data_IF_856587485863
#
_entry.id   IF_856587485863
#
_cell.length_a   1.000
_cell.length_b   1.000
_cell.length_c   1.000
_cell.angle_alpha   90.00
_cell.angle_beta   90.00
_cell.angle_gamma   90.00
#
_symmetry.space_group_name_H-M   'P 1'
#
loop_
_entity.id
_entity.type
_entity.pdbx_description
1 polymer ?
#
# COMPACT_ATOMS: atom_id res chain seq x y z
N UNK A 1 -24.71 -29.86 3.05
CA UNK A 1 -24.09 -30.39 4.34
C UNK A 1 -22.48 -29.14 3.78
N UNK A 2 -23.04 -27.66 4.37
CA UNK A 2 -21.26 -27.41 4.05
C UNK A 2 -20.61 -27.49 5.17
N UNK A 3 -19.49 -27.68 4.97
CA UNK A 3 -18.38 -28.29 6.22
C UNK A 3 -17.73 -26.65 6.66
N UNK A 4 -18.46 -26.27 7.95
CA UNK A 4 -17.63 -25.33 8.06
C UNK A 4 -16.32 -25.49 8.53
N UNK A 5 -15.35 -24.90 7.57
CA UNK A 5 -13.54 -24.91 8.02
C UNK A 5 -13.34 -23.82 9.14
N UNK A 6 -13.33 -24.61 9.95
CA UNK A 6 -12.70 -23.67 11.54
C UNK A 6 -11.14 -23.62 11.06
N UNK A 7 -11.20 -22.31 11.18
CA UNK A 7 -9.45 -21.64 10.76
C UNK A 7 -8.72 -22.16 12.26
N UNK A 8 -8.16 -22.92 12.31
CA UNK A 8 -7.38 -22.80 13.21
C UNK A 8 -6.27 -21.43 13.51
N UNK A 9 -6.48 -20.72 14.48
CA UNK A 9 -5.46 -19.43 14.46
C UNK A 9 -4.36 -19.16 15.18
N UNK A 10 -3.70 -20.59 14.71
CA UNK A 10 -1.95 -20.39 14.86
C UNK A 10 -0.94 -20.66 14.17
N UNK A 11 -1.71 -20.27 12.91
CA UNK A 11 -0.54 -20.78 12.16
C UNK A 11 -0.28 -19.23 11.47
N UNK A 12 -1.39 -18.21 11.30
CA UNK A 12 -0.95 -16.75 10.80
C UNK A 12 -0.63 -15.49 11.48
N UNK A 13 0.49 -15.35 11.20
CA UNK A 13 1.44 -13.69 12.40
C UNK A 13 0.27 -12.91 11.86
N UNK A 14 0.47 -11.66 12.37
CA UNK A 14 -0.62 -10.60 12.62
C UNK A 14 0.26 -9.32 11.76
N UNK A 15 -0.95 -8.99 10.77
CA UNK A 15 0.08 -7.81 9.73
C UNK A 15 0.93 -6.78 11.01
N UNK A 16 0.32 -6.45 11.74
CA UNK A 16 1.25 -5.58 12.60
C UNK A 16 2.63 -5.81 12.96
N UNK A 17 2.40 -6.95 13.25
CA UNK A 17 4.11 -8.10 13.63
C UNK A 17 4.59 -7.83 12.00
N UNK A 18 4.21 -8.41 11.23
CA UNK A 18 4.38 -8.50 9.92
C UNK A 18 5.51 -6.92 10.15
N UNK A 19 4.41 -5.48 9.44
CA UNK A 19 4.84 -4.66 8.94
C UNK A 19 6.13 -4.04 10.23
N UNK A 20 5.84 -4.37 11.60
CA UNK A 20 7.46 -4.02 12.54
C UNK A 20 8.30 -4.71 12.20
N UNK A 21 7.99 -6.33 11.83
CA UNK A 21 9.27 -7.09 11.91
C UNK A 21 9.94 -6.82 10.44
N UNK A 22 9.27 -6.08 8.99
CA UNK A 22 9.53 -6.11 8.16
C UNK A 22 10.05 -4.93 7.03
N UNK A 23 9.00 -4.05 7.94
CA UNK A 23 8.95 -2.80 7.62
C UNK A 23 9.79 -1.51 8.13
N UNK A 24 10.14 -0.39 7.32
CA UNK A 24 10.75 0.83 7.23
C UNK A 24 10.06 2.13 7.30
N UNK A 25 10.72 2.99 8.05
CA UNK A 25 9.93 4.13 7.91
C UNK A 25 10.28 4.85 6.16
N UNK A 26 8.99 5.83 6.09
CA UNK A 26 9.04 6.72 4.99
C UNK A 26 9.01 7.83 5.68
N UNK A 27 9.55 8.77 4.42
CA UNK A 27 9.69 10.28 5.21
C UNK A 27 8.57 11.24 3.80
N UNK A 28 7.92 11.70 5.04
CA UNK A 28 6.71 13.13 3.79
C UNK A 28 7.92 14.36 3.44
N UNK A 29 8.76 14.13 2.27
CA UNK A 29 9.66 14.85 1.50
C UNK A 29 8.84 15.43 0.14
N UNK A 30 9.41 16.84 -0.02
CA UNK A 30 9.39 17.42 -1.43
C UNK A 30 10.50 16.76 -2.16
N UNK A 31 9.78 16.32 -3.61
CA UNK A 31 10.67 15.45 -4.71
C UNK A 31 12.05 16.36 -5.13
N UNK A 32 12.82 15.98 -5.05
CA UNK A 32 13.91 16.95 -6.52
C UNK A 32 13.09 16.89 -7.55
N UNK A 33 13.39 17.35 -8.73
CA UNK A 33 13.33 17.60 -9.86
C UNK A 33 13.17 16.04 -11.02
N UNK A 34 14.62 15.12 -10.18
CA UNK A 34 14.15 14.07 -11.51
C UNK A 34 13.66 12.67 -10.38
N UNK A 35 13.06 13.00 -9.10
CA UNK A 35 12.26 12.00 -8.76
C UNK A 35 10.75 12.65 -9.16
N UNK A 36 10.47 13.45 -9.56
CA UNK A 36 9.68 14.14 -10.08
C UNK A 36 9.22 14.06 -11.55
N UNK A 37 10.06 13.73 -12.53
CA UNK A 37 10.05 13.28 -13.39
C UNK A 37 9.87 11.73 -13.46
N UNK A 38 10.61 11.15 -12.88
CA UNK A 38 10.13 9.57 -12.21
C UNK A 38 8.59 9.82 -11.84
N UNK A 39 8.16 10.38 -11.16
CA UNK A 39 6.56 10.21 -10.36
C UNK A 39 6.38 10.85 -11.26
N UNK A 40 5.99 11.30 -12.52
CA UNK A 40 5.03 11.89 -13.44
C UNK A 40 3.98 11.45 -13.65
N UNK A 41 3.95 9.71 -13.85
CA UNK A 41 2.76 9.51 -14.27
C UNK A 41 2.03 9.74 -12.94
N UNK A 42 2.38 9.26 -11.79
CA UNK A 42 1.51 9.62 -10.17
C UNK A 42 1.00 10.54 -10.14
N UNK A 43 1.65 11.70 -10.60
CA UNK A 43 1.33 13.29 -10.81
C UNK A 43 0.17 13.46 -11.97
N UNK A 44 0.45 13.05 -12.99
CA UNK A 44 -0.53 13.26 -14.21
C UNK A 44 -2.21 12.66 -13.98
N UNK A 45 -1.90 10.84 -13.16
CA UNK A 45 -2.82 9.89 -13.25
C UNK A 45 -4.06 11.05 -11.57
N UNK A 46 -3.21 11.50 -10.90
CA UNK A 46 -3.70 11.45 -9.95
C UNK A 46 -4.62 13.33 -10.39
N UNK A 47 -3.86 14.02 -10.90
CA UNK A 47 -4.27 15.21 -12.00
C UNK A 47 -5.87 15.09 -12.72
N UNK A 48 -6.03 13.77 -13.64
CA UNK A 48 -6.73 13.12 -14.28
C UNK A 48 -8.18 12.48 -13.44
N UNK A 49 -7.72 11.76 -12.20
CA UNK A 49 -8.34 10.87 -11.90
C UNK A 49 -9.27 11.17 -10.41
N UNK A 50 -8.04 12.25 -9.77
CA UNK A 50 -8.63 12.43 -8.17
C UNK A 50 -10.42 12.84 -7.90
N UNK A 51 -11.07 13.03 -8.36
CA UNK A 51 -12.75 13.11 -8.71
C UNK A 51 -12.96 11.96 -8.83
N UNK A 52 -12.16 10.62 -9.05
CA UNK A 52 -12.71 9.01 -8.50
C UNK A 52 -11.86 8.44 -7.87
N UNK A 53 -11.02 9.14 -7.40
CA UNK A 53 -10.16 8.53 -6.24
C UNK A 53 -11.20 8.74 -4.91
N UNK A 54 -11.46 7.24 -4.17
CA UNK A 54 -12.50 6.85 -3.77
C UNK A 54 -11.46 7.22 -1.75
N UNK A 55 -11.91 7.82 -0.77
CA UNK A 55 -11.02 8.43 0.13
C UNK A 55 -10.86 6.79 0.76
N UNK A 56 -11.44 5.56 0.82
CA UNK A 56 -11.20 4.34 1.82
C UNK A 56 -10.86 3.66 0.55
N UNK A 57 -10.10 3.61 -0.63
CA UNK A 57 -9.58 2.65 -1.64
C UNK A 57 -7.91 3.01 -1.36
N UNK A 58 -7.28 3.55 -0.81
CA UNK A 58 -5.77 3.17 -0.50
C UNK A 58 -4.66 2.26 -1.75
N UNK A 59 -4.69 1.10 -1.33
CA UNK A 59 -4.74 0.31 -1.83
C UNK A 59 -5.07 0.16 -3.55
N UNK A 60 -6.15 -0.03 -4.12
CA UNK A 60 -6.46 -0.27 -5.34
C UNK A 60 -6.16 1.32 -6.14
N UNK A 61 -5.99 2.69 -5.35
CA UNK A 61 -5.41 4.24 -6.23
C UNK A 61 -4.04 4.35 -6.79
N UNK A 62 -3.34 3.38 -5.41
CA UNK A 62 -1.80 3.13 -5.32
C UNK A 62 -1.14 2.51 -6.24
N UNK A 63 -1.85 1.02 -5.92
CA UNK A 63 -2.15 -0.05 -6.83
C UNK A 63 -1.97 0.37 -8.55
N UNK A 64 -3.17 1.08 -8.90
CA UNK A 64 -3.52 1.70 -10.07
C UNK A 64 -2.03 2.87 -10.80
N UNK A 65 -2.14 3.28 -10.08
CA UNK A 65 -0.66 4.32 -10.46
C UNK A 65 0.56 3.32 -10.26
N UNK A 66 1.17 2.54 -9.69
CA UNK A 66 1.82 1.87 -9.94
C UNK A 66 2.08 1.21 -11.80
N UNK A 67 0.76 0.59 -11.75
CA UNK A 67 0.77 0.03 -12.85
C UNK A 67 1.12 1.27 -14.32
N UNK A 68 0.48 2.45 -14.02
CA UNK A 68 0.49 3.57 -14.82
C UNK A 68 1.98 4.46 -14.82
N UNK A 69 3.09 3.53 -14.23
CA UNK A 69 4.61 3.90 -14.16
C UNK A 69 5.11 3.31 -14.89
N UNK A 70 5.61 4.27 -16.39
CA UNK A 70 6.56 3.97 -16.95
C UNK A 70 8.32 3.53 -16.82
N UNK A 71 8.44 4.41 -15.84
CA UNK A 71 9.87 4.65 -15.19
C UNK A 71 10.33 3.13 -14.47
N UNK A 72 9.33 2.67 -13.94
CA UNK A 72 9.65 1.29 -12.71
C UNK A 72 10.38 1.82 -11.48
N UNK A 73 10.28 2.68 -11.32
CA UNK A 73 11.00 3.43 -9.84
C UNK A 73 10.51 3.65 -9.00
N UNK A 74 8.95 3.18 -9.35
CA UNK A 74 7.95 3.82 -7.99
C UNK A 74 7.85 2.21 -7.24
N UNK A 75 7.88 2.16 -6.12
CA UNK A 75 7.52 1.09 -5.23
C UNK A 75 6.74 0.97 -4.36
N UNK A 76 5.16 0.43 -4.40
CA UNK A 76 4.17 0.15 -3.62
C UNK A 76 4.50 -0.37 -2.50
N UNK A 77 3.57 0.63 -1.50
CA UNK A 77 4.13 0.01 0.32
C UNK A 77 2.72 -0.06 0.82
N UNK A 78 2.76 -0.52 1.65
CA UNK A 78 1.54 -1.25 2.82
C UNK A 78 2.05 -0.97 4.05
N UNK A 79 1.41 -0.20 4.83
CA UNK A 79 1.92 0.20 6.27
C UNK A 79 0.90 0.72 7.02
N UNK A 80 1.34 1.47 8.42
CA UNK A 80 0.98 2.36 8.72
C UNK A 80 1.09 3.73 8.70
N UNK A 81 0.26 4.78 8.89
CA UNK A 81 -0.16 6.17 8.07
C UNK A 81 -0.19 6.86 9.24
N UNK A 82 -0.09 7.96 10.04
CA UNK A 82 -0.83 8.57 11.48
C UNK A 82 -0.27 9.91 11.20
N UNK A 83 -1.25 10.99 12.23
CA UNK A 83 -0.49 12.20 12.49
C UNK A 83 -0.35 12.24 14.08
N UNK A 84 -0.20 13.41 14.32
CA UNK A 84 -0.46 13.14 16.05
C UNK A 84 -1.66 13.19 16.34
N UNK A 85 -2.53 13.67 15.58
CA UNK A 85 -4.36 13.77 16.30
C UNK A 85 -4.80 12.41 16.01
N UNK A 86 -3.99 11.57 15.10
CA UNK A 86 -5.11 10.44 14.46
C UNK A 86 -4.32 9.38 15.00
N UNK A 87 -5.00 8.03 15.54
CA UNK A 87 -4.14 7.00 15.16
C UNK A 87 -3.86 5.82 13.77
N UNK A 88 -2.81 5.44 14.11
CA UNK A 88 -2.06 4.68 13.35
C UNK A 88 -3.59 3.66 11.90
N UNK A 89 -3.67 4.27 10.89
CA UNK A 89 -4.40 3.61 10.06
C UNK A 89 -3.35 2.57 8.80
N UNK A 90 -4.09 1.52 8.56
CA UNK A 90 -3.42 0.53 7.95
C UNK A 90 -3.49 1.43 6.33
N UNK A 91 -2.66 1.64 5.67
CA UNK A 91 -2.80 2.42 4.26
C UNK A 91 -1.58 1.61 3.42
N UNK A 92 -2.12 2.26 1.74
CA UNK A 92 -1.52 1.79 0.57
C UNK A 92 -0.94 3.24 -0.09
N UNK A 93 0.38 3.24 -0.04
CA UNK A 93 1.37 4.78 -1.13
C UNK A 93 2.28 4.17 -1.74
N UNK A 94 3.13 4.68 -2.62
CA UNK A 94 4.19 4.73 -3.36
C UNK A 94 5.15 5.57 -2.82
N UNK A 95 6.33 5.13 -3.03
CA UNK A 95 7.24 5.19 -2.85
C UNK A 95 8.60 5.75 -3.56
N UNK A 96 9.63 7.07 -4.11
CA UNK A 96 10.64 6.64 -4.53
C UNK A 96 12.14 7.50 -3.43
N UNK A 97 12.68 6.32 -3.84
CA UNK A 97 14.16 6.62 -2.75
C UNK A 97 13.62 7.09 -1.23
N UNK A 98 12.53 6.01 -0.63
CA UNK A 98 11.73 6.49 0.78
C UNK A 98 11.12 7.40 0.75
N UNK A 99 11.08 8.73 -0.24
CA UNK A 99 9.72 9.31 -0.32
C UNK A 99 8.77 9.14 -0.82
N UNK A 100 7.59 9.45 0.55
CA UNK A 100 5.89 9.49 -0.03
C UNK A 100 5.41 9.82 -1.26
N UNK A 101 4.76 9.00 -1.92
CA UNK A 101 3.42 10.07 -3.03
C UNK A 101 2.38 9.10 -2.37
N UNK A 102 1.76 9.90 -1.58
CA UNK A 102 0.21 9.37 -0.94
C UNK A 102 -0.99 10.19 -2.24
N UNK A 103 -1.34 9.00 -2.84
CA UNK A 103 -2.67 9.44 -3.93
C UNK A 103 -4.10 9.53 -3.40
N UNK A 104 -4.07 9.22 -2.02
CA UNK A 104 -5.37 8.98 -1.27
C UNK A 104 -5.87 9.36 0.08
N UNK A 105 -4.64 9.93 0.77
CA UNK A 105 -5.00 10.27 2.18
C UNK A 105 -5.43 11.58 2.26
N UNK A 106 -6.89 11.89 2.98
CA UNK A 106 -7.11 13.24 2.51
C UNK A 106 -6.30 14.03 3.44
N UNK A 107 -6.43 15.82 3.51
CA UNK A 107 -5.35 16.67 3.73
C UNK A 107 -5.97 16.74 5.37
N UNK A 108 -5.17 16.67 6.10
CA UNK A 108 -5.15 16.84 7.60
C UNK A 108 -5.74 18.14 8.05
N UNK A 109 -5.50 19.52 7.47
CA UNK A 109 -5.81 20.79 7.81
C UNK A 109 -7.06 21.41 6.70
N UNK A 110 -7.60 22.52 7.06
CA UNK A 110 -8.52 23.30 6.09
C UNK A 110 -8.04 24.01 5.25
N UNK A 111 -6.28 24.26 5.45
CA UNK A 111 -5.59 24.91 4.63
C UNK A 111 -4.81 23.98 3.43
N UNK A 112 -4.89 22.58 4.22
CA UNK A 112 -4.30 21.57 3.00
C UNK A 112 -5.34 21.55 1.91
N UNK A 113 -6.55 21.25 2.59
CA UNK A 113 -7.66 21.31 1.58
C UNK A 113 -8.58 22.47 0.56
N UNK A 114 -8.14 23.93 0.76
CA UNK A 114 -8.08 24.92 0.28
C UNK A 114 -7.14 24.71 -0.70
N UNK A 115 -5.98 24.27 -0.54
CA UNK A 115 -4.92 23.92 -1.66
C UNK A 115 -5.43 22.99 -2.94
N UNK A 116 -5.69 23.47 -4.15
CA UNK A 116 -6.25 22.92 -5.12
C UNK A 116 -4.91 22.19 -5.98
N UNK A 117 -3.84 22.46 -5.32
CA UNK A 117 -3.01 21.84 -5.63
C UNK A 117 -2.46 20.40 -5.85
N UNK A 118 -1.83 19.68 -6.43
CA UNK A 118 -1.09 18.30 -6.07
C UNK A 118 -0.05 17.78 -5.53
N UNK A 119 -0.19 18.73 -3.97
CA UNK A 119 1.05 18.82 -3.05
C UNK A 119 0.85 17.15 -2.96
N UNK A 120 -0.16 17.23 -2.00
CA UNK A 120 -0.56 16.09 -1.67
C UNK A 120 -0.46 14.28 -2.24
N UNK A 121 0.17 14.54 -3.46
CA UNK A 121 1.24 13.58 -4.33
C UNK A 121 1.94 12.66 -4.00
N UNK A 122 2.68 14.28 -3.23
CA UNK A 122 4.35 14.29 -3.13
C UNK A 122 4.70 13.95 -1.36
N UNK A 123 3.85 13.97 -1.04
CA UNK A 123 3.77 13.76 0.97
C UNK A 123 4.84 14.93 1.27
N UNK A 124 4.71 15.81 0.85
CA UNK A 124 5.28 17.45 1.17
C UNK A 124 4.15 17.40 2.86
N UNK A 125 3.59 16.82 3.38
CA UNK A 125 3.02 17.39 4.64
C UNK A 125 3.87 16.47 5.74
N UNK A 126 4.30 17.48 6.35
CA UNK A 126 5.75 16.94 7.31
C UNK A 126 4.98 16.49 9.03
N UNK A 127 3.37 16.20 8.51
CA UNK A 127 2.85 16.08 9.96
C UNK A 127 2.57 14.95 9.72
N UNK A 128 2.66 14.29 8.67
CA UNK A 128 2.56 12.36 8.97
C UNK A 128 3.58 11.61 8.82
N UNK A 129 3.52 10.72 9.43
CA UNK A 129 4.48 9.56 9.65
C UNK A 129 4.09 8.35 9.27
N UNK A 130 5.00 7.79 8.22
CA UNK A 130 4.67 6.04 7.14
C UNK A 130 6.09 5.27 8.01
N UNK A 131 5.40 4.22 8.04
CA UNK A 131 6.01 3.50 8.25
C UNK A 131 5.23 1.62 8.02
N UNK A 132 5.93 1.37 6.89
CA UNK A 132 5.76 -0.27 5.81
C UNK A 132 6.66 -0.74 5.10
N UNK A 133 6.00 -1.84 4.50
CA UNK A 133 6.62 -3.16 3.75
C UNK A 133 6.54 -2.11 2.48
N UNK A 134 7.90 -2.45 1.75
CA UNK A 134 8.12 -2.83 0.23
C UNK A 134 7.13 -3.67 -0.45
N UNK A 135 6.36 -3.75 -1.41
CA UNK A 135 6.41 -4.68 -3.02
C UNK A 135 6.42 -4.76 -4.14
N UNK A 136 7.21 -5.54 -4.94
CA UNK A 136 7.48 -5.59 -5.88
C UNK A 136 6.04 -5.80 -6.92
N UNK A 137 6.65 -4.58 -7.95
CA UNK A 137 5.30 -4.38 -9.00
C UNK A 137 4.85 -6.25 -9.48
N UNK A 138 5.95 -7.07 -9.79
CA UNK A 138 5.29 -8.13 -10.32
C UNK A 138 4.91 -8.88 -8.94
N UNK A 139 5.01 -8.85 -7.91
CA UNK A 139 3.86 -9.37 -7.05
C UNK A 139 2.67 -8.90 -6.76
N UNK A 140 2.62 -7.29 -7.09
CA UNK A 140 1.22 -6.72 -6.87
C UNK A 140 0.53 -7.40 -8.18
N UNK A 141 1.25 -7.34 -9.20
CA UNK A 141 0.48 -8.20 -10.79
C UNK A 141 0.18 -9.32 -10.43
N UNK A 142 0.82 -10.17 -9.89
CA UNK A 142 0.33 -11.73 -9.32
C UNK A 142 -0.69 -11.62 -8.65
N UNK A 143 -1.06 -10.81 -7.51
CA UNK A 143 -1.77 -11.03 -6.61
C UNK A 143 -3.30 -9.78 -7.30
N UNK A 144 -2.89 -8.85 -8.34
CA UNK A 144 -4.21 -8.81 -9.17
C UNK A 144 -4.58 -9.73 -10.22
N UNK A 145 -4.07 -10.19 -10.41
CA UNK A 145 -4.34 -11.24 -11.70
C UNK A 145 -4.71 -12.39 -11.10
N UNK A 146 -4.46 -13.11 -9.69
CA UNK A 146 -5.10 -14.00 -8.59
C UNK A 146 -6.45 -13.75 -8.26
N UNK A 147 -6.15 -12.39 -7.83
CA UNK A 147 -7.58 -12.08 -7.19
C UNK A 147 -8.90 -11.33 -8.23
N UNK A 148 -8.81 -10.89 -9.06
CA UNK A 148 -9.13 -10.00 -10.57
C UNK A 148 -9.48 -8.66 -9.77
N UNK A 149 -8.96 -8.03 -8.33
CA UNK A 149 -8.77 -6.98 -7.95
C UNK A 149 -8.15 -6.02 -7.37
N UNK A 150 -7.59 -5.25 -7.33
CA UNK A 150 -6.51 -4.41 -6.46
C UNK A 150 -7.30 -4.26 -4.93
N UNK A 151 -6.19 -4.46 -3.95
CA UNK A 151 -6.52 -4.51 -2.72
C UNK A 151 -5.57 -4.04 -1.59
N UNK A 152 -5.37 -4.54 -0.22
CA UNK A 152 -4.76 -4.95 0.78
C UNK A 152 -3.68 -6.38 0.16
N UNK A 153 -2.59 -6.34 0.45
CA UNK A 153 -1.67 -7.06 0.10
C UNK A 153 -1.70 -7.75 1.90
N UNK A 154 -1.45 -7.42 2.81
CA UNK A 154 -1.54 -7.49 4.30
C UNK A 154 -2.42 -8.07 4.41
N UNK A 155 -3.77 -7.05 4.56
CA UNK A 155 -4.86 -7.50 5.20
C UNK A 155 -5.51 -8.22 4.09
N UNK A 156 -5.89 -9.34 3.41
CA UNK A 156 -5.93 -10.21 2.20
C UNK A 156 -6.88 -11.39 3.08
N UNK A 157 -7.93 -11.14 3.58
CA UNK A 157 -9.14 -11.46 4.36
C UNK A 157 -9.51 -12.69 3.34
N UNK A 158 -9.88 -12.40 2.24
CA UNK A 158 -10.65 -13.01 1.38
C UNK A 158 -9.99 -14.40 0.93
N UNK A 159 -8.60 -14.17 0.57
CA UNK A 159 -7.27 -15.07 0.35
C UNK A 159 -6.98 -15.91 1.24
N UNK A 160 -7.71 -16.10 2.94
CA UNK A 160 -6.50 -16.42 3.95
C UNK A 160 -5.53 -15.81 4.20
N UNK A 161 -4.69 -14.59 3.81
CA UNK A 161 -3.68 -13.53 4.25
C UNK A 161 -2.29 -14.47 3.83
N UNK A 162 -2.16 -14.28 2.61
CA UNK A 162 -0.90 -15.27 1.96
C UNK A 162 0.15 -15.12 2.08
N UNK A 163 0.50 -14.00 2.67
CA UNK A 163 1.85 -13.14 3.18
C UNK A 163 2.45 -13.20 4.23
N UNK A 164 1.29 -13.57 5.11
CA UNK A 164 0.65 -13.33 6.93
C UNK A 164 0.92 -15.06 7.51
N UNK A 165 0.78 -16.44 6.47
CA UNK A 165 1.24 -17.50 6.86
C UNK A 165 2.18 -18.04 6.67
N UNK A 166 2.95 -18.44 7.99
CA UNK A 166 4.26 -19.14 8.46
C UNK A 166 4.42 -19.95 7.28
N UNK A 167 5.52 -20.06 7.30
CA UNK A 167 6.20 -21.25 5.83
C UNK A 167 6.58 -22.07 6.50
N UNK A 168 5.44 -23.18 6.72
CA UNK A 168 5.71 -24.30 7.41
C UNK A 168 5.01 -25.30 7.12
N UNK A 169 4.14 -25.89 6.17
CA UNK A 169 2.97 -26.74 5.88
C UNK A 169 2.76 -26.82 4.16
N UNK A 170 4.11 -26.76 3.60
CA UNK A 170 4.54 -27.20 2.08
C UNK A 170 4.91 -28.59 2.09
N UNK A 171 5.24 -29.79 3.65
CA UNK A 171 5.40 -30.98 4.10
C UNK A 171 4.25 -32.08 3.44
N UNK A 172 3.24 -32.02 3.44
CA UNK A 172 2.61 -33.37 3.72
C UNK A 172 1.44 -33.59 2.57
N UNK A 173 1.98 -33.62 1.25
CA UNK A 173 0.74 -34.29 0.35
C UNK A 173 1.78 -35.17 -0.81
N UNK A 174 3.05 -35.34 -0.40
CA UNK A 174 3.55 -36.34 -1.24
C UNK A 174 4.53 -37.86 -0.53
N UNK A 175 3.18 -38.49 -0.12
CA UNK A 175 3.34 -39.94 0.33
C UNK A 175 1.86 -40.60 0.71
N UNK A 176 0.85 -40.76 -0.47
CA UNK A 176 0.43 -42.36 -0.69
C UNK A 176 -0.05 -42.77 -1.08
N UNK A 177 0.22 -43.70 -2.25
CA UNK A 177 -0.40 -44.73 -2.85
C UNK A 177 0.20 -44.56 -4.23
#
# INVERSE_FOLDING_TARGET
MMESRTFRGDDTESFERYVHDHGRPFVSAKLTEPERRIAKAAIDFYRVRRDRFRPQECFGNSQEVLFDDDAEKLVYVEGFAWTHALFPVLHGWLAINYKVIDVTLPPTTRREAARKEPRQVFGEFSERSYFGVTFERVYVAERKLATGSFGSLLDDMDHGYPLLRKRGDHRATTERG
#
